data_IF_770640364561
#
_entry.id   IF_770640364561
#
_cell.length_a   1.000
_cell.length_b   1.000
_cell.length_c   1.000
_cell.angle_alpha   90.00
_cell.angle_beta   90.00
_cell.angle_gamma   90.00
#
_symmetry.space_group_name_H-M   'P 1'
#
loop_
_entity.id
_entity.type
_entity.pdbx_description
1 polymer ?
#
# COMPACT_ATOMS: atom_id res chain seq x y z
N UNK A 1 -6.39 -15.03 -15.29
CA UNK A 1 -5.26 -15.05 -14.22
C UNK A 1 -4.70 -15.79 -13.57
N UNK A 2 -3.20 -14.96 -13.90
CA UNK A 2 -2.21 -16.26 -13.26
C UNK A 2 -1.32 -15.99 -12.37
N UNK A 3 -1.78 -16.24 -11.18
CA UNK A 3 -1.26 -15.79 -9.87
C UNK A 3 0.44 -16.21 -9.60
N UNK A 4 0.78 -17.11 -10.79
CA UNK A 4 2.25 -17.33 -10.64
C UNK A 4 3.33 -16.07 -11.13
N UNK A 5 2.91 -15.82 -12.03
CA UNK A 5 3.20 -14.36 -12.87
C UNK A 5 2.88 -13.42 -11.78
N UNK A 6 1.92 -12.96 -11.50
CA UNK A 6 1.43 -12.07 -10.52
C UNK A 6 2.59 -11.90 -9.51
N UNK A 7 2.82 -13.03 -8.47
CA UNK A 7 4.07 -12.61 -7.69
C UNK A 7 5.27 -12.59 -8.39
N UNK A 8 5.91 -13.26 -9.37
CA UNK A 8 6.90 -12.91 -9.80
C UNK A 8 7.20 -11.93 -10.20
N UNK A 9 6.43 -11.03 -11.24
CA UNK A 9 6.78 -9.47 -11.34
C UNK A 9 7.05 -8.84 -10.31
N UNK A 10 6.06 -9.32 -9.79
CA UNK A 10 5.61 -8.38 -8.20
C UNK A 10 7.15 -7.93 -7.52
N UNK A 11 7.35 -9.48 -7.39
CA UNK A 11 8.67 -9.66 -6.43
C UNK A 11 9.86 -9.10 -6.91
N UNK A 12 9.78 -9.22 -8.78
CA UNK A 12 10.89 -8.47 -9.48
C UNK A 12 11.16 -6.87 -9.55
N UNK A 13 9.53 -6.49 -9.75
CA UNK A 13 9.66 -4.89 -9.49
C UNK A 13 9.91 -4.34 -8.08
N UNK A 14 9.63 -5.32 -6.86
CA UNK A 14 9.99 -4.71 -5.64
C UNK A 14 11.74 -4.75 -5.31
N UNK A 15 11.91 -6.08 -6.33
CA UNK A 15 13.51 -5.80 -6.17
C UNK A 15 14.50 -4.77 -6.74
N UNK A 16 13.97 -4.18 -8.42
CA UNK A 16 14.38 -2.97 -8.63
C UNK A 16 14.09 -2.21 -7.97
N UNK A 17 13.48 -2.01 -6.97
CA UNK A 17 13.33 -0.37 -6.39
C UNK A 17 14.61 -0.63 -5.04
N UNK A 18 15.22 -1.49 -4.58
CA UNK A 18 16.40 -1.51 -3.95
C UNK A 18 17.21 -1.08 -4.44
N UNK A 19 17.84 -0.13 -3.30
CA UNK A 19 19.61 0.68 -3.94
C UNK A 19 20.06 -0.42 -4.39
N UNK A 20 21.43 -0.69 -5.02
CA UNK A 20 22.22 -1.59 -5.56
C UNK A 20 23.23 -1.81 -4.52
N UNK A 21 23.56 -2.53 -3.66
CA UNK A 21 24.52 -3.31 -2.66
C UNK A 21 23.84 -3.73 -1.47
N UNK A 22 22.59 -3.42 -0.90
CA UNK A 22 21.85 -4.19 0.14
C UNK A 22 21.37 -5.52 0.12
N UNK A 23 21.80 -6.30 1.02
CA UNK A 23 21.36 -7.75 0.99
C UNK A 23 19.79 -7.65 1.13
N UNK A 24 19.34 -9.04 0.41
CA UNK A 24 17.82 -9.13 0.83
C UNK A 24 17.93 -9.68 2.05
N UNK A 25 17.67 -9.68 2.95
CA UNK A 25 17.25 -9.74 4.72
C UNK A 25 15.68 -10.57 3.79
N UNK A 26 16.16 -11.96 4.21
CA UNK A 26 15.16 -12.40 4.24
C UNK A 26 14.18 -12.76 4.84
N UNK A 27 12.75 -12.45 4.46
CA UNK A 27 11.47 -12.09 5.69
C UNK A 27 11.22 -12.97 6.60
N UNK A 28 11.59 -12.18 7.51
CA UNK A 28 11.02 -13.12 9.08
C UNK A 28 10.33 -14.20 8.86
N UNK A 29 10.61 -15.57 8.85
CA UNK A 29 9.62 -16.73 8.60
C UNK A 29 9.37 -16.87 9.74
N UNK A 30 8.05 -16.99 9.90
CA UNK A 30 7.32 -16.56 10.97
C UNK A 30 7.46 -18.72 11.49
N UNK A 31 8.01 -18.19 12.44
CA UNK A 31 8.51 -19.57 13.38
C UNK A 31 7.08 -19.64 14.39
N UNK A 32 6.20 -20.51 14.31
CA UNK A 32 5.13 -21.06 15.02
C UNK A 32 5.51 -20.99 16.17
N UNK A 33 5.77 -20.11 17.64
CA UNK A 33 6.35 -20.52 18.52
C UNK A 33 4.92 -20.71 19.41
N UNK A 34 5.26 -22.27 19.93
CA UNK A 34 4.11 -22.97 20.51
C UNK A 34 3.91 -22.57 21.68
N UNK A 35 3.01 -21.81 22.36
CA UNK A 35 2.69 -21.33 23.91
C UNK A 35 3.64 -20.68 24.70
N UNK A 36 2.97 -19.27 25.12
CA UNK A 36 3.63 -18.58 26.17
C UNK A 36 2.83 -17.42 25.82
N UNK A 37 1.41 -17.30 27.09
CA UNK A 37 0.82 -15.94 27.35
C UNK A 37 0.37 -15.08 26.07
N UNK A 38 -1.23 -15.07 26.19
CA UNK A 38 -1.64 -13.73 25.06
C UNK A 38 -0.90 -12.20 25.28
N UNK A 39 -0.35 -11.82 26.23
CA UNK A 39 0.15 -10.02 26.84
C UNK A 39 1.31 -9.92 25.92
N UNK A 40 2.01 -11.14 26.10
CA UNK A 40 3.74 -11.07 25.35
C UNK A 40 3.43 -11.76 23.88
N UNK A 41 2.64 -12.09 22.93
CA UNK A 41 2.23 -11.72 21.54
C UNK A 41 1.58 -10.77 21.30
N UNK A 42 0.84 -9.71 21.68
CA UNK A 42 0.19 -8.59 21.94
C UNK A 42 1.41 -8.09 21.88
N UNK A 43 2.38 -7.80 22.47
CA UNK A 43 3.64 -6.64 22.52
C UNK A 43 4.62 -7.11 21.49
N UNK A 44 4.45 -8.18 21.14
CA UNK A 44 5.50 -8.42 19.65
C UNK A 44 4.78 -7.87 18.52
N UNK A 45 3.18 -8.57 18.39
CA UNK A 45 3.01 -8.17 17.13
C UNK A 45 2.96 -6.71 17.02
N UNK A 46 2.26 -5.83 18.08
CA UNK A 46 2.99 -4.61 18.54
C UNK A 46 4.10 -3.45 18.00
N UNK A 47 4.99 -4.46 18.31
CA UNK A 47 6.31 -4.00 17.77
C UNK A 47 7.02 -4.34 16.13
N UNK A 48 5.96 -5.09 15.54
CA UNK A 48 6.24 -5.54 14.45
C UNK A 48 5.44 -4.65 13.21
N UNK A 49 4.43 -4.30 14.01
CA UNK A 49 3.82 -2.87 13.08
C UNK A 49 4.53 -1.90 13.46
N UNK A 50 5.66 -1.70 13.90
CA UNK A 50 6.00 -0.11 14.16
C UNK A 50 7.69 -0.01 13.40
N UNK A 51 7.96 -1.24 12.83
CA UNK A 51 8.77 -1.34 12.24
C UNK A 51 8.66 -0.86 10.32
N UNK A 52 9.89 -0.12 9.73
CA UNK A 52 9.40 -0.09 8.57
C UNK A 52 9.51 -0.82 7.66
N UNK A 53 8.47 -0.99 7.17
CA UNK A 53 9.19 -2.04 5.66
C UNK A 53 9.78 -1.47 4.83
N UNK A 54 10.77 -2.79 4.68
CA UNK A 54 11.46 -2.66 3.66
C UNK A 54 10.98 -3.29 2.25
N UNK A 55 11.35 -2.48 0.36
CA UNK A 55 10.59 -2.91 -0.27
C UNK A 55 10.60 -4.36 -0.67
N UNK A 56 10.09 -5.51 -1.14
CA UNK A 56 9.78 -6.82 -1.15
C UNK A 56 8.28 -7.33 -1.07
N UNK A 57 7.94 -8.49 -1.45
CA UNK A 57 7.00 -9.34 -1.02
C UNK A 57 7.19 -10.43 -0.54
N UNK A 58 5.50 -10.40 0.57
CA UNK A 58 5.41 -11.33 1.67
C UNK A 58 4.23 -12.02 1.12
N UNK A 59 3.95 -13.56 1.04
CA UNK A 59 3.01 -14.23 1.01
C UNK A 59 2.24 -14.60 2.46
N UNK A 60 1.23 -14.01 2.27
CA UNK A 60 -0.04 -13.67 3.41
C UNK A 60 -0.90 -14.96 3.99
N UNK A 61 -1.67 -15.29 4.45
CA UNK A 61 -2.44 -16.13 5.17
C UNK A 61 -3.55 -15.28 4.85
N UNK A 62 -4.50 -15.44 3.94
CA UNK A 62 -5.40 -14.47 3.78
C UNK A 62 -6.66 -14.62 4.93
N UNK A 63 -6.93 -15.47 5.67
CA UNK A 63 -7.19 -15.96 7.08
C UNK A 63 -7.28 -14.67 8.12
N UNK A 64 -5.62 -14.70 7.64
CA UNK A 64 -5.37 -13.80 9.06
C UNK A 64 -4.80 -12.12 8.54
N UNK A 65 -4.79 -11.65 7.30
CA UNK A 65 -4.48 -10.57 6.77
C UNK A 65 -5.36 -10.08 6.11
N UNK A 66 -6.23 -11.30 5.11
CA UNK A 66 -7.32 -10.64 4.22
C UNK A 66 -6.51 -10.51 2.88
N UNK A 67 -5.24 -10.83 2.74
CA UNK A 67 -5.00 -10.86 2.04
C UNK A 67 -3.78 -12.00 1.63
N UNK A 68 -3.81 -12.54 -0.12
CA UNK A 68 -2.49 -13.34 -0.10
C UNK A 68 -1.20 -13.03 -0.62
N UNK A 69 -1.42 -11.59 -0.93
CA UNK A 69 0.03 -11.09 -1.18
C UNK A 69 0.20 -9.83 -0.55
N UNK A 70 1.35 -9.19 -0.35
CA UNK A 70 1.00 -7.99 0.37
C UNK A 70 2.78 -7.50 0.00
N UNK A 71 3.13 -6.42 -0.84
CA UNK A 71 3.94 -5.97 -1.26
C UNK A 71 4.34 -4.55 -1.15
N UNK A 72 5.74 -4.18 -0.91
CA UNK A 72 6.29 -3.11 -0.64
C UNK A 72 6.74 -2.63 -1.75
N UNK A 73 6.76 -1.38 -2.61
CA UNK A 73 7.48 -1.22 -3.89
C UNK A 73 7.61 0.66 -3.53
N UNK A 74 8.84 1.28 -4.43
CA UNK A 74 8.99 2.67 -4.36
C UNK A 74 7.81 3.51 -4.73
N UNK A 75 7.26 4.66 -4.89
CA UNK A 75 6.85 5.21 -5.31
C UNK A 75 6.35 5.08 -6.86
N UNK A 76 7.32 5.63 -7.84
CA UNK A 76 7.80 5.01 -9.26
C UNK A 76 6.99 3.74 -9.77
N UNK A 77 6.75 3.36 -9.02
CA UNK A 77 6.63 1.45 -9.64
C UNK A 77 5.23 1.23 -9.87
N UNK A 78 4.65 2.18 -9.03
CA UNK A 78 2.63 1.71 -8.47
C UNK A 78 1.91 1.70 -10.07
N UNK A 79 2.56 2.80 -11.22
CA UNK A 79 1.39 2.60 -12.25
C UNK A 79 2.09 1.24 -12.72
N UNK A 80 3.68 0.91 -12.82
CA UNK A 80 3.62 -0.52 -13.47
C UNK A 80 2.88 -1.46 -12.60
N UNK A 81 2.57 -1.79 -11.12
CA UNK A 81 2.37 -2.37 -11.03
C UNK A 81 0.71 -2.57 -10.68
N UNK A 82 0.03 -1.63 -11.33
CA UNK A 82 -1.56 -1.37 -11.15
C UNK A 82 -1.44 -1.66 -12.88
N UNK A 83 -0.87 -1.73 -13.96
CA UNK A 83 -1.02 -2.11 -15.50
C UNK A 83 -0.36 -3.40 -15.44
N UNK A 84 0.10 -4.07 -14.46
CA UNK A 84 0.38 -5.56 -14.25
C UNK A 84 -1.19 -6.17 -13.52
N UNK A 85 -1.31 -5.20 -13.10
CA UNK A 85 -2.37 -6.17 -12.18
C UNK A 85 -3.92 -6.00 -12.88
N UNK A 86 -4.11 -5.23 -13.67
CA UNK A 86 -5.24 -4.54 -14.45
C UNK A 86 -5.31 -5.46 -16.02
N UNK A 87 -3.70 -6.41 -16.25
CA UNK A 87 -3.27 -6.98 -17.18
C UNK A 87 -3.82 -8.34 -16.91
N UNK A 88 -3.79 -8.65 -15.73
CA UNK A 88 -4.74 -10.21 -15.41
C UNK A 88 -5.50 -10.09 -14.96
N UNK A 89 -6.60 -9.04 -15.04
CA UNK A 89 -8.14 -8.98 -15.15
C UNK A 89 -8.47 -8.52 -13.41
N UNK A 90 -7.05 -7.65 -12.44
CA UNK A 90 -7.66 -7.64 -11.14
C UNK A 90 -8.39 -6.38 -11.05
N UNK A 91 -9.25 -6.13 -10.33
CA UNK A 91 -9.83 -4.91 -9.66
C UNK A 91 -9.37 -4.04 -8.50
N UNK A 92 -8.87 -2.80 -9.13
CA UNK A 92 -8.76 -1.81 -7.18
C UNK A 92 -9.83 -1.54 -6.61
N UNK A 93 -10.15 -2.08 -5.44
CA UNK A 93 -11.04 -2.18 -4.24
C UNK A 93 -11.07 -0.77 -3.34
N UNK A 94 -9.71 -0.09 -2.96
CA UNK A 94 -9.60 0.97 -2.14
C UNK A 94 -7.97 1.50 -2.69
N UNK A 95 -7.78 2.91 -2.31
CA UNK A 95 -6.63 3.40 -2.26
C UNK A 95 -6.67 4.24 -1.10
N UNK A 96 -5.61 4.19 0.16
CA UNK A 96 -5.90 4.52 1.37
C UNK A 96 -4.70 5.06 1.19
N UNK A 97 -4.34 5.96 2.27
CA UNK A 97 -3.17 6.65 2.80
C UNK A 97 -2.94 6.58 4.64
N UNK A 98 -1.85 6.31 4.98
CA UNK A 98 -1.55 5.96 6.43
C UNK A 98 -0.27 6.67 6.88
N UNK A 99 -0.99 7.81 7.57
CA UNK A 99 0.49 8.41 8.38
C UNK A 99 1.42 8.27 9.55
N UNK A 100 2.20 7.81 9.03
CA UNK A 100 3.26 7.44 9.46
C UNK A 100 4.90 8.69 10.10
N UNK A 101 3.99 9.32 10.94
CA UNK A 101 4.40 10.63 11.94
C UNK A 101 5.97 10.90 11.99
N UNK A 102 6.14 9.64 13.27
CA UNK A 102 7.27 9.28 13.71
C UNK A 102 8.43 8.77 12.69
N UNK A 103 8.03 8.41 11.62
CA UNK A 103 8.71 8.23 10.35
C UNK A 103 9.05 9.23 9.27
N UNK A 104 8.14 9.99 9.49
CA UNK A 104 8.37 11.24 8.24
C UNK A 104 8.05 10.91 7.19
N UNK A 105 6.89 10.21 6.77
CA UNK A 105 6.19 9.12 5.87
C UNK A 105 4.71 9.09 5.58
N UNK A 106 4.36 9.52 4.62
CA UNK A 106 3.15 9.02 4.45
C UNK A 106 3.00 7.27 3.75
N UNK A 107 2.42 6.44 3.98
CA UNK A 107 1.92 4.98 3.09
C UNK A 107 0.84 5.08 2.43
N UNK A 108 0.80 4.73 1.12
CA UNK A 108 -0.37 4.60 0.15
C UNK A 108 0.16 3.17 0.17
N UNK A 109 -1.61 2.66 0.55
CA UNK A 109 -2.04 1.36 0.40
C UNK A 109 -2.62 1.34 -0.60
N UNK A 110 -2.65 0.20 -1.96
CA UNK A 110 -3.49 -0.12 -2.84
C UNK A 110 -3.92 -1.52 -3.08
N UNK A 111 -5.38 -1.53 -2.19
CA UNK A 111 -6.18 -3.29 -2.33
C UNK A 111 -6.32 -3.47 -3.92
N UNK A 112 -5.98 -4.94 -4.22
CA UNK A 112 -6.81 -5.34 -5.49
C UNK A 112 -7.31 -6.82 -5.34
N UNK A 113 -8.61 -7.07 -6.02
CA UNK A 113 -9.56 -8.18 -5.99
C UNK A 113 -9.36 -8.81 -7.47
N UNK A 114 -9.23 -10.04 -6.97
CA UNK A 114 -9.73 -10.59 -8.33
C UNK A 114 -10.86 -11.83 -7.96
N UNK A 115 -11.61 -11.61 -8.63
CA UNK A 115 -13.42 -12.08 -8.05
C UNK A 115 -14.20 -12.95 -9.41
N UNK A 116 -13.52 -13.05 -10.42
CA UNK A 116 -14.49 -13.32 -11.58
C UNK A 116 -14.32 -14.86 -12.15
N UNK A 117 -14.90 -15.88 -11.44
CA UNK A 117 -15.12 -17.15 -11.89
C UNK A 117 -14.15 -18.00 -11.54
N UNK A 118 -14.20 -17.89 -9.72
CA UNK A 118 -13.02 -18.50 -8.99
C UNK A 118 -13.02 -18.11 -7.61
N UNK A 119 -11.66 -18.94 -6.42
CA UNK A 119 -11.35 -18.32 -5.53
C UNK A 119 -11.08 -16.95 -5.79
N UNK A 120 -11.80 -15.82 -4.92
CA UNK A 120 -10.82 -14.70 -4.60
C UNK A 120 -9.42 -14.94 -3.93
N UNK A 121 -8.78 -13.93 -5.07
CA UNK A 121 -7.85 -13.06 -5.12
C UNK A 121 -7.06 -11.54 -4.56
N UNK A 122 -6.55 -11.62 -3.26
CA UNK A 122 -6.18 -9.97 -3.01
C UNK A 122 -4.50 -10.15 -2.81
N UNK A 123 -4.59 -8.85 -3.16
CA UNK A 123 -3.12 -8.42 -2.97
C UNK A 123 -2.96 -6.76 -2.86
N UNK A 124 -2.14 -6.78 -1.89
CA UNK A 124 -2.26 -5.09 -1.63
C UNK A 124 -0.54 -4.93 -1.63
N UNK A 125 -0.77 -3.72 -2.58
CA UNK A 125 0.13 -2.96 -2.65
C UNK A 125 0.46 -1.62 -2.20
N UNK A 126 1.80 -1.53 -1.21
CA UNK A 126 2.05 -0.75 -0.71
C UNK A 126 3.40 0.58 -0.87
N UNK A 127 3.15 1.50 -0.94
CA UNK A 127 4.57 2.19 -1.03
C UNK A 127 4.44 3.54 -0.21
N UNK A 128 5.65 4.40 0.02
CA UNK A 128 6.04 5.14 1.47
C UNK A 128 6.45 6.33 0.22
N UNK A 129 6.57 7.37 0.97
CA UNK A 129 6.43 8.97 0.38
C UNK A 129 6.58 9.72 1.50
N UNK A 130 7.95 10.51 1.36
CA UNK A 130 8.48 11.67 2.51
C UNK A 130 7.27 12.52 2.66
N UNK A 131 6.63 12.72 3.97
CA UNK A 131 5.97 13.53 4.23
C UNK A 131 6.45 15.17 3.83
N UNK A 132 6.90 15.34 4.06
CA UNK A 132 7.17 17.07 3.65
C UNK A 132 7.20 16.76 1.86
N UNK A 133 7.35 16.07 1.00
CA UNK A 133 6.91 15.76 -0.41
C UNK A 133 6.45 14.86 -0.86
N UNK A 134 4.91 14.41 -0.22
CA UNK A 134 4.33 13.36 -0.85
C UNK A 134 3.84 13.19 -1.88
N UNK A 135 4.16 13.27 -2.75
CA UNK A 135 4.37 12.92 -4.38
C UNK A 135 4.31 11.45 -4.88
N UNK A 136 2.99 10.98 -5.22
CA UNK A 136 2.83 9.67 -6.11
C UNK A 136 2.31 9.86 -7.52
N UNK A 137 2.46 8.69 -8.27
CA UNK A 137 1.88 8.83 -9.61
C UNK A 137 0.60 8.48 -9.48
N UNK A 138 -0.40 9.03 -10.15
CA UNK A 138 -1.83 8.54 -9.91
C UNK A 138 -1.86 7.05 -10.44
N UNK A 139 -2.89 6.79 -10.28
CA UNK A 139 -3.22 5.68 -11.23
C UNK A 139 -4.63 5.50 -11.71
N UNK A 140 -5.10 6.77 -11.78
CA UNK A 140 -6.67 6.85 -12.47
C UNK A 140 -7.19 6.85 -13.72
N UNK A 141 -6.01 6.76 -14.42
CA UNK A 141 -5.88 6.78 -15.98
C UNK A 141 -5.75 5.29 -15.88
N UNK A 142 -5.60 4.17 -15.44
CA UNK A 142 -5.59 2.70 -15.07
C UNK A 142 -7.17 2.15 -14.86
N UNK A 143 -7.16 2.59 -13.42
CA UNK A 143 -8.40 2.40 -12.86
C UNK A 143 -9.45 3.40 -12.60
N UNK A 144 -10.54 4.04 -13.59
CA UNK A 144 -11.47 4.68 -12.59
C UNK A 144 -12.13 4.94 -12.01
N UNK A 145 -11.99 3.66 -10.49
CA UNK A 145 -12.53 3.55 -9.42
C UNK A 145 -11.47 4.44 -9.08
N UNK A 146 -10.47 4.44 -9.17
CA UNK A 146 -9.00 5.00 -8.23
C UNK A 146 -9.14 6.13 -7.76
N UNK A 147 -9.73 7.08 -8.61
CA UNK A 147 -9.99 8.46 -8.90
C UNK A 147 -10.44 9.15 -7.27
N UNK A 148 -11.71 8.84 -7.13
CA UNK A 148 -12.68 8.67 -6.25
C UNK A 148 -11.46 8.87 -4.63
N UNK A 149 -10.96 7.56 -4.46
CA UNK A 149 -9.97 7.48 -3.74
C UNK A 149 -8.93 8.04 -3.34
N UNK A 150 -8.35 8.44 -4.46
CA UNK A 150 -6.88 9.41 -4.80
C UNK A 150 -7.70 10.74 -4.32
N UNK A 151 -8.34 11.28 -5.14
CA UNK A 151 -8.79 12.67 -4.30
C UNK A 151 -9.38 12.54 -2.53
N UNK A 152 -10.05 11.55 -2.29
CA UNK A 152 -10.40 11.62 -0.90
C UNK A 152 -8.97 11.65 0.21
N UNK A 153 -8.04 10.39 -0.78
CA UNK A 153 -6.39 10.34 0.24
C UNK A 153 -5.95 11.37 0.05
N UNK A 154 -5.71 12.76 -0.82
CA UNK A 154 -5.42 14.12 -1.11
C UNK A 154 -6.22 14.65 -0.13
N UNK A 155 -6.95 14.87 -0.31
CA UNK A 155 -7.84 16.42 0.61
C UNK A 155 -7.93 15.78 2.34
N UNK A 156 -7.86 14.73 2.51
CA UNK A 156 -7.60 14.32 4.43
C UNK A 156 -6.58 14.06 4.70
N UNK A 157 -4.89 13.83 3.84
CA UNK A 157 -3.88 14.04 4.42
C UNK A 157 -2.98 14.63 3.45
N UNK A 158 -3.22 15.25 2.61
CA UNK A 158 -2.09 15.87 1.38
C UNK A 158 -1.43 15.20 0.34
N UNK A 159 -1.66 14.50 0.38
CA UNK A 159 -0.87 13.34 -0.69
C UNK A 159 -1.48 14.02 -1.96
N UNK A 160 0.07 14.29 -2.54
CA UNK A 160 -0.27 14.86 -4.07
C UNK A 160 -0.31 13.43 -5.44
N UNK A 161 -1.63 13.60 -6.00
CA UNK A 161 -1.11 12.35 -6.91
C UNK A 161 -0.97 12.99 -8.06
N UNK A 162 0.12 12.88 -8.64
CA UNK A 162 1.53 13.59 -9.78
C UNK A 162 0.35 13.18 -11.27
N UNK A 163 -0.18 13.77 -12.03
CA UNK A 163 -1.28 13.43 -13.11
C UNK A 163 -2.08 13.29 -12.62
N UNK A 164 -3.02 13.36 -12.39
CA UNK A 164 -4.28 13.04 -11.77
C UNK A 164 -5.22 14.23 -12.14
N UNK A 165 -6.40 14.15 -12.90
CA UNK A 165 -7.13 14.77 -13.81
C UNK A 165 -7.79 16.25 -13.14
N UNK A 166 -8.28 15.66 -11.86
CA UNK A 166 -9.20 16.47 -11.23
C UNK A 166 -8.99 16.20 -9.47
N UNK A 167 -7.75 17.10 -8.90
CA UNK A 167 -7.86 17.01 -7.42
C UNK A 167 -8.29 17.85 -7.04
N UNK A 168 -9.58 18.08 -6.65
CA UNK A 168 -10.61 18.60 -5.85
C UNK A 168 -11.47 18.34 -5.07
N UNK A 169 -11.65 19.37 -3.84
CA UNK A 169 -12.08 18.85 -3.00
C UNK A 169 -13.70 18.11 -3.42
N UNK A 170 -14.33 17.34 -2.48
CA UNK A 170 -15.76 16.53 -2.61
C UNK A 170 -15.98 16.19 -1.29
N UNK A 171 -15.34 16.01 -0.05
CA UNK A 171 -15.74 15.68 1.11
C UNK A 171 -15.36 17.05 2.33
N UNK A 172 -14.66 18.00 2.04
CA UNK A 172 -14.20 18.64 3.06
C UNK A 172 -14.88 20.11 1.77
N UNK A 173 -14.78 21.07 2.56
CA UNK A 173 -15.40 22.68 1.71
C UNK A 173 -14.28 22.79 0.91
N UNK A 174 -14.81 23.54 0.09
CA UNK A 174 -13.94 23.95 -1.04
C UNK A 174 -12.48 25.34 -0.80
N UNK A 175 -12.29 25.58 0.28
CA UNK A 175 -11.72 26.44 1.32
C UNK A 175 -11.20 25.95 2.04
N UNK A 176 -11.24 24.74 1.99
CA UNK A 176 -10.11 23.67 3.24
C UNK A 176 -8.88 23.94 3.03
N UNK A 177 -8.06 24.24 4.10
CA UNK A 177 -6.74 24.31 3.89
C UNK A 177 -5.86 23.36 4.96
N UNK A 178 -6.94 22.29 5.33
CA UNK A 178 -6.14 21.47 6.47
C UNK A 178 -6.35 20.15 5.86
N UNK A 179 -5.89 19.46 6.46
CA UNK A 179 -5.69 17.84 6.49
C UNK A 179 -6.33 17.12 7.96
N UNK A 180 -7.57 16.77 7.68
CA UNK A 180 -7.87 16.28 9.05
C UNK A 180 -7.31 14.74 9.51
N UNK A 181 -7.09 14.04 8.51
CA UNK A 181 -6.43 12.68 9.35
C UNK A 181 -4.76 13.15 9.39
N UNK A 182 -4.49 13.85 9.31
CA UNK A 182 -2.92 13.76 9.83
C UNK A 182 -2.89 13.85 11.46
N UNK A 183 -1.97 13.30 11.97
CA UNK A 183 -1.47 12.93 13.47
C UNK A 183 -1.46 14.12 14.11
N UNK A 184 -1.14 14.79 13.77
CA UNK A 184 -0.48 16.26 14.04
C UNK A 184 -1.96 17.73 13.70
N UNK A 185 -3.09 17.02 13.37
CA UNK A 185 -3.97 18.09 13.08
C UNK A 185 -4.80 18.68 14.41
N UNK A 186 -4.86 19.54 14.78
CA UNK A 186 -5.37 19.79 16.12
C UNK A 186 -6.74 20.73 15.27
N UNK A 187 -8.27 20.28 15.72
CA UNK A 187 -8.70 21.22 15.45
C UNK A 187 -9.28 22.61 16.06
#
# INVERSE_FOLDING_TARGET
MDRAKIKKELEKLAAEGLPAGQPQEEAPVVVQAEGEGEDKAKAKAKKEEDVPRKNGLIETDYAKRGAHLDVQINPDQVVKAAELLDSEGMTIDMVTGVDWIKEGQFEIIYDYSYTAGGPAFRVVVRARVDRNKPDIPTISHIYGGANWHERETWELLGINFVGHPQLEHFLLPEDADFFPLRKDFKP
#
